data_IF_346615524103
#
_entry.id   IF_346615524103
#
_cell.length_a   1.000
_cell.length_b   1.000
_cell.length_c   1.000
_cell.angle_alpha   90.00
_cell.angle_beta   90.00
_cell.angle_gamma   90.00
#
_symmetry.space_group_name_H-M   'P 1'
#
loop_
_entity.id
_entity.type
_entity.pdbx_description
1 polymer ?
#
# COMPACT_ATOMS: atom_id res chain seq x y z
N UNK A 1 2.08 20.88 7.20
CA UNK A 1 2.12 19.24 6.79
C UNK A 1 3.69 19.47 6.74
N UNK A 2 4.67 18.35 6.81
CA UNK A 2 6.21 18.59 6.86
C UNK A 2 6.00 17.88 5.53
N UNK A 3 7.08 18.54 4.89
CA UNK A 3 8.08 17.59 3.75
C UNK A 3 9.04 16.30 3.61
N UNK A 4 8.55 15.17 3.63
CA UNK A 4 9.10 13.98 3.66
C UNK A 4 9.50 13.60 2.21
N UNK A 5 9.58 14.83 0.97
CA UNK A 5 9.89 14.55 -0.49
C UNK A 5 11.59 14.24 -0.33
N UNK A 6 12.34 13.23 -0.71
CA UNK A 6 13.26 13.32 -1.27
C UNK A 6 13.93 12.28 0.00
N UNK A 7 13.45 12.23 1.17
CA UNK A 7 13.98 11.47 2.15
C UNK A 7 14.85 9.86 1.36
N UNK A 8 15.66 9.22 1.85
CA UNK A 8 16.37 8.25 1.43
C UNK A 8 15.39 7.14 2.17
N UNK A 9 15.09 6.20 1.08
CA UNK A 9 14.39 5.19 1.35
C UNK A 9 14.51 4.35 2.75
N UNK A 10 13.92 3.74 3.16
CA UNK A 10 14.09 2.81 4.69
C UNK A 10 14.01 3.56 6.00
N UNK A 11 14.84 4.88 5.52
CA UNK A 11 14.88 5.63 7.05
C UNK A 11 13.31 5.92 7.63
N UNK A 12 13.22 6.13 8.63
CA UNK A 12 12.54 6.55 9.40
C UNK A 12 11.70 7.90 9.45
N UNK A 13 10.32 7.96 9.40
CA UNK A 13 9.39 9.23 9.60
C UNK A 13 9.90 10.10 10.38
N UNK A 14 9.64 9.59 11.49
CA UNK A 14 10.11 10.32 12.34
C UNK A 14 10.84 9.78 13.74
N UNK A 15 10.35 8.74 14.32
CA UNK A 15 10.98 7.97 15.23
C UNK A 15 11.71 6.31 15.02
N UNK A 16 12.99 6.04 15.25
CA UNK A 16 13.73 4.85 14.43
C UNK A 16 12.98 4.05 16.04
N UNK A 17 13.04 2.27 15.51
CA UNK A 17 12.34 1.53 16.01
C UNK A 17 13.73 1.01 16.74
N UNK A 18 13.54 0.74 17.97
CA UNK A 18 14.89 0.07 18.93
C UNK A 18 15.17 -1.05 18.76
N UNK A 19 16.62 -1.37 18.09
CA UNK A 19 17.45 -2.69 17.32
C UNK A 19 17.10 -2.91 16.40
N UNK A 20 16.81 -1.85 15.29
CA UNK A 20 16.81 -1.84 13.78
C UNK A 20 17.58 -0.66 12.83
N UNK A 21 17.75 -1.25 12.43
CA UNK A 21 19.18 -0.73 11.78
C UNK A 21 18.80 -0.79 10.78
N UNK A 22 18.34 0.86 10.21
CA UNK A 22 17.78 0.55 8.25
C UNK A 22 18.87 -0.03 7.03
N UNK A 23 20.21 0.55 7.82
CA UNK A 23 21.03 -0.28 6.97
C UNK A 23 21.60 -1.74 6.34
N UNK A 24 20.93 -2.25 7.27
CA UNK A 24 20.55 -3.84 6.93
C UNK A 24 19.54 -4.38 5.99
N UNK A 25 18.62 -3.40 6.19
CA UNK A 25 17.59 -3.65 4.94
C UNK A 25 17.81 -3.99 3.23
N UNK A 26 17.86 -4.89 2.89
CA UNK A 26 18.25 -5.09 1.45
C UNK A 26 17.47 -5.28 0.78
N UNK A 27 15.76 -5.03 1.14
CA UNK A 27 14.55 -5.75 0.28
C UNK A 27 13.96 -3.99 -0.67
N UNK A 28 12.85 -4.29 -0.99
CA UNK A 28 12.11 -3.05 -1.47
C UNK A 28 11.15 -3.08 -0.97
N UNK A 29 10.43 -1.63 -0.26
CA UNK A 29 9.19 -1.71 0.37
C UNK A 29 8.89 -0.49 -1.07
N UNK A 30 7.20 -1.24 -1.05
CA UNK A 30 6.57 -0.73 -2.69
C UNK A 30 4.92 -0.63 -1.83
N UNK A 31 4.48 0.84 -1.63
CA UNK A 31 3.20 0.73 -1.13
C UNK A 31 2.05 1.66 -1.78
N UNK A 32 1.11 0.47 -2.47
CA UNK A 32 -0.06 0.76 -3.24
C UNK A 32 -1.37 1.53 -2.16
N UNK A 33 -1.69 2.49 -2.35
CA UNK A 33 -2.69 3.26 -1.63
C UNK A 33 -3.99 3.93 -2.53
N UNK A 34 -4.97 4.95 -1.92
CA UNK A 34 -5.91 5.02 -2.29
C UNK A 34 -7.08 4.72 -1.94
N UNK A 35 -8.80 5.60 -2.25
CA UNK A 35 -9.48 5.44 -1.64
C UNK A 35 -10.57 4.04 -1.88
N UNK A 36 -10.83 3.78 -1.28
CA UNK A 36 -11.89 2.18 -1.02
C UNK A 36 -12.65 2.45 -2.68
N UNK A 37 -12.56 0.65 -2.96
CA UNK A 37 -12.79 0.68 -4.66
C UNK A 37 -12.29 1.09 -5.70
N UNK A 38 -11.31 1.18 -5.35
CA UNK A 38 -10.12 2.21 -6.55
C UNK A 38 -9.74 0.63 -7.46
N UNK A 39 -8.98 -0.11 -6.74
CA UNK A 39 -8.88 -1.66 -7.24
C UNK A 39 -7.44 -2.03 -7.34
N UNK A 40 -6.79 -1.48 -5.58
CA UNK A 40 -5.40 -1.74 -5.18
C UNK A 40 -5.41 -3.43 -5.19
N UNK A 41 -6.20 -4.13 -4.70
CA UNK A 41 -6.12 -5.37 -4.06
C UNK A 41 -6.04 -6.56 -5.68
N UNK A 42 -7.01 -5.58 -6.86
CA UNK A 42 -6.81 -6.34 -7.79
C UNK A 42 -5.39 -6.11 -8.60
N UNK A 43 -4.61 -5.00 -8.39
CA UNK A 43 -3.58 -4.63 -9.05
C UNK A 43 -2.31 -5.64 -8.12
N UNK A 44 -2.44 -5.41 -6.99
CA UNK A 44 -1.32 -6.63 -6.27
C UNK A 44 -1.48 -7.80 -6.76
N UNK A 45 -2.95 -8.72 -6.35
CA UNK A 45 -3.04 -10.10 -7.23
C UNK A 45 -2.23 -10.15 -8.20
N UNK A 46 -1.79 -9.39 -9.08
CA UNK A 46 -1.25 -9.19 -10.73
C UNK A 46 0.24 -8.75 -10.11
N UNK A 47 0.89 -7.99 -9.37
CA UNK A 47 1.91 -7.77 -9.17
C UNK A 47 2.64 -8.85 -8.85
N UNK A 48 2.56 -9.53 -7.70
CA UNK A 48 2.96 -10.52 -7.09
C UNK A 48 2.99 -11.44 -7.99
N UNK A 49 2.92 -12.13 -9.00
CA UNK A 49 3.18 -13.58 -9.55
C UNK A 49 4.43 -12.63 -11.00
N UNK A 50 4.20 -11.58 -11.13
CA UNK A 50 4.93 -10.86 -12.04
C UNK A 50 6.11 -10.29 -12.00
N UNK A 51 6.34 -9.91 -10.38
CA UNK A 51 7.37 -9.73 -9.58
C UNK A 51 8.29 -11.21 -9.43
N UNK A 52 7.64 -11.93 -9.36
CA UNK A 52 8.45 -13.71 -8.68
C UNK A 52 8.86 -13.96 -10.27
N UNK A 53 8.14 -13.85 -11.39
CA UNK A 53 8.33 -14.01 -12.84
C UNK A 53 9.69 -13.52 -13.22
N UNK A 54 10.23 -12.12 -12.85
CA UNK A 54 11.58 -12.06 -12.77
C UNK A 54 12.36 -12.41 -11.46
N UNK A 55 12.24 -13.43 -10.68
CA UNK A 55 13.13 -13.65 -9.70
C UNK A 55 12.96 -13.13 -8.36
N UNK A 56 12.87 -12.16 -8.26
CA UNK A 56 12.37 -11.71 -7.04
C UNK A 56 11.43 -12.81 -5.72
N UNK A 57 11.80 -12.40 -4.64
CA UNK A 57 10.78 -13.20 -3.81
C UNK A 57 10.09 -12.33 -3.17
N UNK A 58 8.59 -11.83 -3.06
CA UNK A 58 7.33 -11.17 -2.47
C UNK A 58 6.43 -11.52 -1.43
N UNK A 59 6.75 -10.57 -0.59
CA UNK A 59 5.78 -10.15 0.56
C UNK A 59 4.53 -9.57 0.13
N UNK A 60 3.59 -9.86 0.06
CA UNK A 60 2.51 -9.43 0.06
C UNK A 60 1.70 -9.43 1.71
N UNK A 61 1.22 -8.06 1.75
CA UNK A 61 0.66 -8.07 3.37
C UNK A 61 -0.26 -6.38 3.16
N UNK A 62 -0.69 -6.46 4.41
CA UNK A 62 -1.71 -5.06 3.81
C UNK A 62 -2.25 -4.72 5.42
N UNK A 63 -3.32 -3.56 5.41
CA UNK A 63 -4.03 -3.23 6.29
C UNK A 63 -5.36 -3.89 7.03
N UNK A 64 -5.16 -4.52 8.53
CA UNK A 64 -5.61 -5.11 9.27
C UNK A 64 -5.65 -6.64 8.86
N UNK A 65 -4.55 -7.39 8.66
CA UNK A 65 -3.65 -8.38 8.19
C UNK A 65 -2.48 -9.00 9.04
N UNK A 66 -2.28 -8.00 10.63
CA UNK A 66 -1.56 -8.41 11.76
C UNK A 66 -2.46 -10.10 11.96
N UNK A 67 -1.12 -10.33 12.71
CA UNK A 67 -1.46 -11.93 13.40
C UNK A 67 -2.45 -11.71 14.43
N UNK A 68 -1.88 -9.69 15.46
CA UNK A 68 -2.63 -9.72 16.61
C UNK A 68 -3.62 -9.39 16.47
N UNK A 69 -3.67 -8.32 15.74
CA UNK A 69 -4.89 -6.87 15.51
C UNK A 69 -6.01 -7.37 14.57
N UNK A 70 -5.72 -7.77 13.23
CA UNK A 70 -6.27 -8.15 12.44
C UNK A 70 -7.77 -9.04 12.94
N UNK A 71 -7.69 -9.89 13.53
CA UNK A 71 -9.05 -10.25 13.70
C UNK A 71 -9.87 -9.73 14.26
N UNK A 72 -9.44 -8.59 15.50
CA UNK A 72 -10.34 -8.13 16.73
C UNK A 72 -10.66 -6.64 15.63
N UNK A 73 -9.69 -6.17 14.77
CA UNK A 73 -10.68 -4.97 13.80
C UNK A 73 -11.19 -5.40 12.96
N UNK A 74 -11.36 -6.65 12.76
CA UNK A 74 -12.87 -6.87 11.56
C UNK A 74 -13.84 -7.28 12.38
N UNK A 75 -13.83 -7.88 13.77
CA UNK A 75 -14.94 -8.41 14.84
C UNK A 75 -15.27 -6.88 15.23
N UNK A 76 -14.37 -5.97 15.36
CA UNK A 76 -15.23 -4.44 16.19
C UNK A 76 -15.81 -3.58 14.90
N UNK A 77 -15.61 -3.89 13.74
CA UNK A 77 -15.42 -3.04 12.47
C UNK A 77 -17.39 -3.90 12.51
N UNK A 78 -17.52 -4.97 12.44
CA UNK A 78 -18.78 -5.94 12.60
C UNK A 78 -19.54 -5.42 13.20
N UNK A 79 -18.90 -4.77 14.28
CA UNK A 79 -20.32 -4.70 15.51
C UNK A 79 -20.65 -2.97 15.79
N UNK A 80 -19.58 -2.49 14.65
CA UNK A 80 -19.88 -0.71 14.46
C UNK A 80 -19.39 0.03 16.13
N UNK A 81 -18.50 -0.64 17.03
CA UNK A 81 -18.20 -0.45 18.38
C UNK A 81 -17.14 0.60 18.47
N UNK A 82 -16.63 0.96 17.21
CA UNK A 82 -15.01 1.53 17.39
C UNK A 82 -15.75 3.61 17.01
N UNK A 83 -15.04 3.75 18.50
CA UNK A 83 -14.98 5.01 18.28
C UNK A 83 -13.54 5.51 17.49
N UNK A 84 -13.33 6.94 16.80
CA UNK A 84 -12.43 7.24 15.95
C UNK A 84 -11.14 6.97 16.56
N UNK A 85 -10.77 7.51 17.55
CA UNK A 85 -9.39 7.01 17.96
C UNK A 85 -9.18 5.99 18.54
N UNK A 86 -10.20 4.93 19.24
CA UNK A 86 -10.07 3.78 19.10
C UNK A 86 -9.43 2.58 17.87
N UNK A 87 -10.12 3.83 16.82
CA UNK A 87 -9.84 2.64 15.66
C UNK A 87 -8.53 2.89 15.27
N UNK A 88 -8.46 4.50 14.82
CA UNK A 88 -7.01 5.10 14.56
C UNK A 88 -5.75 4.02 15.47
N UNK A 89 -6.00 3.98 16.59
CA UNK A 89 -4.85 3.60 17.14
C UNK A 89 -4.91 1.77 16.89
N UNK A 90 -5.90 1.03 16.83
CA UNK A 90 -5.87 -0.31 16.49
C UNK A 90 -5.62 -0.23 15.41
N UNK A 91 -5.80 0.33 14.22
CA UNK A 91 -4.87 0.12 13.11
C UNK A 91 -3.43 0.25 13.08
N UNK A 92 -2.99 1.21 14.01
CA UNK A 92 -1.23 1.68 13.81
C UNK A 92 -0.99 0.52 14.75
N UNK A 93 -1.83 -0.19 15.78
CA UNK A 93 -1.25 -1.30 16.57
C UNK A 93 -1.05 -2.43 15.45
N UNK A 94 -1.91 -2.85 14.87
CA UNK A 94 -2.02 -3.97 13.29
C UNK A 94 -0.79 -3.43 12.63
N UNK A 95 -0.58 -1.94 12.37
CA UNK A 95 0.44 -1.51 11.30
C UNK A 95 1.88 -1.48 12.10
N UNK A 96 1.85 -1.41 13.51
CA UNK A 96 3.30 -1.68 14.36
C UNK A 96 3.51 -3.46 14.31
N UNK A 97 2.38 -3.90 14.56
CA UNK A 97 2.62 -5.72 14.57
C UNK A 97 3.45 -6.17 12.86
N UNK A 98 2.80 -5.79 12.22
CA UNK A 98 3.15 -6.12 10.80
C UNK A 98 4.64 -5.66 10.24
N UNK A 99 4.75 -4.17 10.88
CA UNK A 99 6.16 -3.77 10.59
C UNK A 99 7.34 -4.71 11.11
N UNK A 100 6.81 -4.95 12.61
CA UNK A 100 8.05 -5.53 13.47
C UNK A 100 8.57 -7.26 13.04
N UNK A 101 7.16 -7.91 12.66
CA UNK A 101 6.73 -9.41 12.22
C UNK A 101 6.71 -9.70 11.28
N UNK A 102 6.61 -8.85 10.20
CA UNK A 102 6.98 -9.06 8.55
C UNK A 102 7.72 -8.71 7.79
N UNK A 103 7.30 -7.17 7.70
CA UNK A 103 7.64 -6.28 6.55
C UNK A 103 9.29 -6.32 7.23
N UNK A 104 9.69 -5.87 8.45
CA UNK A 104 11.47 -5.51 8.74
C UNK A 104 12.21 -6.87 8.23
N UNK A 105 11.24 -7.59 8.87
CA UNK A 105 12.37 -9.50 8.35
C UNK A 105 12.40 -9.75 7.24
N UNK A 106 10.72 -9.57 6.50
CA UNK A 106 11.11 -9.46 4.41
C UNK A 106 12.62 -8.32 4.11
N UNK A 107 12.44 -7.04 4.59
CA UNK A 107 13.36 -6.26 3.78
C UNK A 107 14.58 -6.77 4.69
N UNK A 108 15.09 -7.50 5.47
CA UNK A 108 16.21 -7.63 5.56
C UNK A 108 16.48 -9.18 5.11
N UNK A 109 15.90 -9.83 4.76
CA UNK A 109 16.02 -11.16 3.83
C UNK A 109 16.00 -10.56 2.68
N UNK A 110 15.76 -9.49 1.88
CA UNK A 110 16.12 -8.68 0.37
C UNK A 110 14.79 -8.98 -0.44
N UNK A 111 13.97 -9.10 0.28
CA UNK A 111 12.56 -9.02 -0.78
C UNK A 111 11.81 -8.48 -1.36
N UNK A 112 10.94 -8.16 -2.28
CA UNK A 112 9.94 -7.01 -2.52
C UNK A 112 8.49 -6.95 -1.68
N UNK A 113 8.42 -6.21 -0.76
CA UNK A 113 7.17 -5.96 0.00
C UNK A 113 6.44 -4.95 -0.42
N UNK A 114 5.09 -6.03 -0.76
CA UNK A 114 3.97 -4.91 -1.73
C UNK A 114 3.08 -4.97 -0.43
N UNK A 115 2.79 -4.05 0.16
CA UNK A 115 2.07 -3.56 0.85
C UNK A 115 0.61 -3.02 0.34
N UNK A 116 -0.36 -3.41 0.91
CA UNK A 116 -1.95 -2.81 0.03
C UNK A 116 -2.70 -1.75 1.40
N UNK A 117 -2.14 -0.62 1.27
CA UNK A 117 -2.19 0.21 2.43
C UNK A 117 -1.17 0.06 3.65
N UNK A 118 -0.74 1.35 3.72
CA UNK A 118 0.58 1.94 5.11
C UNK A 118 -0.46 2.96 5.85
N UNK A 119 0.82 3.27 6.38
CA UNK A 119 0.55 4.55 7.49
C UNK A 119 -0.41 5.85 6.71
N UNK A 120 -0.47 5.86 5.14
CA UNK A 120 -1.26 6.57 4.70
C UNK A 120 -2.91 6.75 4.70
N UNK A 121 -2.76 5.24 4.37
CA UNK A 121 -4.27 5.17 5.24
C UNK A 121 -4.75 5.04 6.03
N UNK A 122 -4.16 5.36 7.17
CA UNK A 122 -4.39 4.76 8.81
C UNK A 122 -4.54 6.62 8.90
N UNK A 123 -3.72 7.53 8.39
CA UNK A 123 -3.69 9.26 8.15
C UNK A 123 -4.60 9.66 7.68
N UNK A 124 -4.71 8.94 6.72
CA UNK A 124 -6.15 9.40 5.73
C UNK A 124 -7.46 9.93 6.25
N UNK A 125 -7.75 8.58 6.91
CA UNK A 125 -9.10 7.83 7.25
C UNK A 125 -9.12 9.10 8.65
N UNK A 126 -8.11 8.87 9.44
CA UNK A 126 -8.18 9.99 10.65
C UNK A 126 -8.34 11.32 10.71
N UNK A 127 -7.35 11.84 9.43
CA UNK A 127 -7.76 13.22 9.42
C UNK A 127 -9.41 13.97 8.56
N UNK A 128 -9.89 12.25 7.66
CA UNK A 128 -11.34 13.01 7.06
C UNK A 128 -11.89 12.74 8.22
N UNK A 129 -11.97 11.53 9.38
CA UNK A 129 -13.08 11.60 10.72
C UNK A 129 -12.87 13.13 11.21
N UNK A 130 -12.31 13.96 11.16
CA UNK A 130 -11.54 15.05 11.92
C UNK A 130 -10.31 15.24 12.99
N UNK A 131 -9.81 13.98 13.28
CA UNK A 131 -8.58 13.57 14.37
C UNK A 131 -7.33 14.59 13.84
N UNK A 132 -6.92 15.28 14.73
CA UNK A 132 -5.61 16.04 15.10
C UNK A 132 -4.17 15.25 14.12
N UNK A 133 -4.36 16.23 12.66
CA UNK A 133 -3.17 16.05 11.56
C UNK A 133 -2.06 15.53 12.71
N UNK A 134 -1.62 16.53 13.49
CA UNK A 134 -0.03 16.71 13.85
C UNK A 134 0.42 15.25 14.79
N UNK A 135 -1.12 14.96 15.49
CA UNK A 135 -1.04 14.11 16.37
C UNK A 135 -1.14 12.64 15.66
N UNK A 136 -1.87 12.13 14.49
CA UNK A 136 -1.91 11.25 13.69
C UNK A 136 -0.23 10.92 13.00
N UNK A 137 0.55 12.01 12.01
CA UNK A 137 1.72 11.96 11.85
C UNK A 137 2.44 11.56 13.41
N UNK A 138 2.30 11.65 14.46
CA UNK A 138 3.34 11.46 15.02
C UNK A 138 3.34 10.25 15.92
N UNK A 139 1.64 9.28 15.42
CA UNK A 139 1.23 8.34 16.22
C UNK A 139 1.75 7.30 14.54
N UNK A 140 2.05 7.89 13.69
CA UNK A 140 2.22 6.48 12.95
C UNK A 140 3.83 6.65 12.30
N UNK A 141 5.04 7.69 13.45
CA UNK A 141 6.37 8.28 12.78
C UNK A 141 7.10 7.01 12.75
N UNK A 142 7.11 6.17 13.19
CA UNK A 142 7.74 5.00 13.73
C UNK A 142 7.84 4.51 12.41
N UNK A 143 7.08 4.63 11.13
CA UNK A 143 6.76 3.61 10.17
C UNK A 143 8.36 4.22 9.02
N UNK A 144 8.93 3.12 8.42
CA UNK A 144 9.61 3.51 7.73
C UNK A 144 9.13 4.14 6.27
N UNK A 145 10.05 5.18 5.15
CA UNK A 145 10.08 5.32 4.09
C UNK A 145 10.08 4.51 2.94
N UNK A 146 8.62 4.41 2.28
CA UNK A 146 8.92 3.26 1.40
C UNK A 146 10.13 3.65 0.12
N UNK A 147 10.44 2.81 -1.05
CA UNK A 147 11.03 3.04 -2.32
C UNK A 147 10.43 3.66 -3.09
N UNK A 148 8.92 3.66 -3.08
CA UNK A 148 7.76 4.00 -3.89
C UNK A 148 6.31 3.57 -3.20
N UNK A 149 5.56 5.10 -3.36
CA UNK A 149 3.96 5.18 -2.85
C UNK A 149 3.50 5.27 -4.13
N UNK A 150 2.44 4.31 -4.58
CA UNK A 150 1.96 4.37 -5.76
C UNK A 150 0.63 4.34 -5.29
N UNK A 151 -0.25 6.06 -5.16
CA UNK A 151 -1.29 6.56 -5.00
C UNK A 151 -2.27 6.05 -6.22
N UNK A 152 -2.85 5.12 -6.32
CA UNK A 152 -4.33 5.23 -7.43
C UNK A 152 -5.14 5.93 -7.33
N UNK A 153 -5.34 6.99 -7.74
CA UNK A 153 -6.34 8.12 -7.36
C UNK A 153 -7.60 7.56 -8.74
N UNK A 154 -8.67 7.67 -8.25
CA UNK A 154 -9.96 7.63 -8.77
C UNK A 154 -10.76 9.04 -8.66
N UNK A 155 -12.15 9.25 -9.75
CA UNK A 155 -12.86 10.26 -9.55
C UNK A 155 -13.79 9.22 -8.40
N UNK A 156 -14.77 9.99 -7.89
CA UNK A 156 -15.97 9.34 -6.83
C UNK A 156 -17.08 8.87 -7.95
N UNK A 157 -17.16 9.12 -8.81
CA UNK A 157 -18.42 8.55 -9.47
C UNK A 157 -17.21 7.09 -10.49
N UNK A 158 -16.55 7.11 -10.63
CA UNK A 158 -15.64 5.78 -10.72
C UNK A 158 -15.64 4.82 -9.59
N UNK A 159 -15.44 4.83 -8.34
CA UNK A 159 -16.01 4.49 -7.21
C UNK A 159 -16.95 3.77 -7.36
N UNK A 160 -18.04 4.86 -7.08
CA UNK A 160 -19.09 4.18 -7.49
C UNK A 160 -19.88 3.45 -7.88
N UNK A 161 -19.97 3.31 -9.48
CA UNK A 161 -19.75 2.37 -10.25
C UNK A 161 -19.50 1.00 -9.85
N UNK A 162 -17.77 1.22 -9.27
CA UNK A 162 -16.90 -0.21 -8.88
C UNK A 162 -18.15 -0.69 -7.57
N UNK A 163 -18.27 -0.02 -6.86
CA UNK A 163 -18.86 -0.77 -5.46
C UNK A 163 -20.56 -1.38 -5.78
N UNK A 164 -20.89 -0.50 -6.52
CA UNK A 164 -22.76 -0.71 -7.50
C UNK A 164 -22.63 -1.95 -8.39
N UNK A 165 -21.46 -2.03 -9.17
CA UNK A 165 -21.28 -2.86 -10.13
C UNK A 165 -20.50 -4.44 -9.52
N UNK A 166 -19.31 -4.34 -8.67
CA UNK A 166 -18.71 -5.47 -7.79
C UNK A 166 -19.31 -5.80 -6.49
N UNK A 167 -19.67 -5.24 -5.97
CA UNK A 167 -20.33 -5.62 -4.34
C UNK A 167 -21.66 -5.57 -4.40
N UNK A 168 -22.71 -4.98 -4.97
CA UNK A 168 -24.02 -4.75 -4.76
C UNK A 168 -24.36 -3.79 -3.73
N UNK A 169 -24.23 -3.20 -2.91
CA UNK A 169 -24.26 -2.48 -1.69
C UNK A 169 -22.67 -1.29 -1.31
N UNK A 170 -23.03 -0.38 -0.51
CA UNK A 170 -21.73 0.36 -0.05
C UNK A 170 -21.52 -0.39 1.56
N UNK A 171 -20.65 -0.31 1.77
CA UNK A 171 -20.14 -1.17 3.32
C UNK A 171 -20.19 0.71 3.87
N UNK A 172 -20.96 0.20 5.76
CA UNK A 172 -20.84 1.78 6.42
C UNK A 172 -19.56 2.11 6.84
N UNK A 173 -18.63 1.94 7.01
CA UNK A 173 -17.21 2.27 7.38
C UNK A 173 -16.64 2.93 6.13
N UNK A 174 -16.62 2.66 4.82
CA UNK A 174 -16.08 3.01 3.26
C UNK A 174 -17.59 4.16 3.35
N UNK A 175 -18.53 4.02 3.90
CA UNK A 175 -19.26 5.31 3.45
C UNK A 175 -19.26 6.26 4.90
N UNK A 176 -18.42 6.02 5.67
CA UNK A 176 -18.14 6.86 6.45
C UNK A 176 -19.83 7.13 7.46
N UNK A 177 -20.64 6.51 7.43
CA UNK A 177 -22.13 6.27 8.25
C UNK A 177 -21.93 6.86 9.84
N UNK A 178 -20.10 6.34 10.50
CA UNK A 178 -20.36 6.57 11.91
C UNK A 178 -19.84 8.12 11.53
N UNK A 179 -20.08 9.09 10.89
CA UNK A 179 -19.86 10.57 10.57
C UNK A 179 -21.46 11.06 10.75
N UNK A 180 -22.15 10.42 10.41
CA UNK A 180 -23.65 11.23 10.62
C UNK A 180 -23.75 12.37 9.00
N UNK A 181 -22.92 12.49 7.90
CA UNK A 181 -22.57 13.62 7.11
C UNK A 181 -23.45 13.41 5.82
N UNK A 182 -24.21 12.32 6.02
CA UNK A 182 -24.92 12.59 4.76
C UNK A 182 -26.50 11.78 4.80
N UNK A 183 -27.96 12.82 4.35
CA UNK A 183 -28.98 12.00 4.34
C UNK A 183 -29.26 10.50 4.34
N UNK A 184 -28.28 9.79 3.71
CA UNK A 184 -28.63 8.55 3.29
C UNK A 184 -26.85 7.89 2.80
N UNK A 185 -26.72 6.44 2.71
CA UNK A 185 -25.76 5.58 2.77
C UNK A 185 -25.23 6.39 1.51
N UNK A 186 -25.52 6.63 0.24
CA UNK A 186 -25.23 7.02 -1.08
C UNK A 186 -24.47 8.38 -0.66
N UNK A 187 -25.19 9.58 -0.04
CA UNK A 187 -24.43 10.76 0.20
C UNK A 187 -23.56 10.95 0.81
N UNK A 188 -23.57 10.29 2.06
CA UNK A 188 -22.64 9.88 2.90
C UNK A 188 -21.19 9.21 2.17
N UNK A 189 -21.17 8.48 1.29
CA UNK A 189 -20.27 7.92 0.67
C UNK A 189 -19.88 8.91 -0.18
N UNK A 190 -20.58 9.94 -0.79
CA UNK A 190 -19.79 10.78 -1.75
C UNK A 190 -18.90 11.44 -1.22
N UNK A 191 -19.50 11.85 0.29
CA UNK A 191 -18.78 12.99 1.03
C UNK A 191 -17.93 12.12 1.62
N UNK A 192 -18.18 11.31 2.32
CA UNK A 192 -16.90 10.96 2.74
C UNK A 192 -15.39 10.38 1.71
N UNK A 193 -15.59 10.04 0.84
CA UNK A 193 -14.77 9.50 -0.65
C UNK A 193 -14.16 10.72 -1.15
N UNK A 194 -14.76 11.82 -1.10
CA UNK A 194 -14.28 12.68 -1.88
C UNK A 194 -13.51 13.51 -0.69
N UNK A 195 -13.72 13.65 0.43
CA UNK A 195 -13.06 14.31 1.86
C UNK A 195 -11.57 13.12 1.94
N UNK A 196 -11.83 11.91 2.02
CA UNK A 196 -10.48 10.83 1.68
C UNK A 196 -9.70 11.29 0.63
N UNK A 197 -10.25 11.60 -0.52
CA UNK A 197 -9.65 11.86 -1.90
C UNK A 197 -8.55 12.92 -1.76
N UNK A 198 -9.43 13.89 -1.25
CA UNK A 198 -8.84 15.32 -0.63
C UNK A 198 -7.74 15.13 0.07
N UNK A 199 -7.56 14.30 0.81
CA UNK A 199 -6.18 14.13 2.03
C UNK A 199 -5.41 13.49 1.63
N UNK A 200 -5.58 12.41 0.33
CA UNK A 200 -4.20 11.89 -0.33
C UNK A 200 -3.86 12.80 -1.07
N UNK A 201 -4.63 13.37 -1.91
CA UNK A 201 -3.99 14.75 -2.70
C UNK A 201 -3.38 15.80 -2.19
N UNK A 202 -3.61 15.93 -0.82
CA UNK A 202 -2.83 16.69 0.22
C UNK A 202 -1.40 16.11 0.23
N UNK A 203 -1.94 15.15 0.76
CA UNK A 203 -0.38 13.75 1.05
C UNK A 203 0.46 13.85 -0.10
N UNK A 204 0.43 14.06 -1.28
CA UNK A 204 1.37 13.27 -2.26
C UNK A 204 2.24 13.98 -2.55
N UNK A 205 2.28 15.29 -2.95
CA UNK A 205 3.50 15.93 -3.16
C UNK A 205 4.80 15.83 -1.48
N UNK A 206 4.30 16.12 -0.43
CA UNK A 206 4.97 16.39 0.78
C UNK A 206 5.37 14.86 0.78
N UNK A 207 4.98 13.42 0.61
CA UNK A 207 5.63 12.65 1.03
C UNK A 207 6.19 11.83 -0.58
N UNK A 208 5.71 12.69 -1.87
CA UNK A 208 6.09 11.98 -3.23
C UNK A 208 6.08 11.13 -3.74
N UNK A 209 4.59 10.65 -3.67
CA UNK A 209 3.39 9.70 -4.08
C UNK A 209 3.36 10.06 -5.80
N UNK A 210 3.76 8.56 -6.27
CA UNK A 210 3.62 8.48 -7.76
C UNK A 210 2.32 7.95 -7.76
N UNK A 211 1.75 9.27 -8.67
CA UNK A 211 -0.01 9.01 -8.54
C UNK A 211 -0.09 8.63 -10.27
N UNK A 212 -0.81 7.49 -9.81
CA UNK A 212 -1.11 6.40 -11.37
C UNK A 212 -3.39 7.08 -11.37
N UNK A 213 -3.21 7.44 -12.60
CA UNK A 213 -4.68 7.36 -12.85
C UNK A 213 -5.25 5.94 -12.85
N UNK A 214 -5.87 5.32 -11.74
CA UNK A 214 -6.75 4.71 -11.42
C UNK A 214 -8.37 4.56 -12.15
N UNK A 215 -8.66 5.52 -13.10
CA UNK A 215 -10.20 5.97 -13.81
C UNK A 215 -10.08 4.64 -15.76
N UNK A 216 -8.64 4.69 -15.40
CA UNK A 216 -8.32 3.99 -16.88
C UNK A 216 -8.92 2.44 -16.82
N UNK A 217 -8.74 2.13 -17.06
CA UNK A 217 -8.82 0.11 -17.76
C UNK A 217 -7.79 -0.19 -17.01
N UNK A 218 -8.12 -1.25 -16.17
CA UNK A 218 -7.56 -2.27 -15.26
C UNK A 218 -5.88 -2.88 -15.64
N UNK A 219 -5.77 -2.90 -17.15
CA UNK A 219 -4.77 -3.49 -17.63
C UNK A 219 -3.66 -2.23 -17.71
N UNK A 220 -4.00 -0.99 -18.23
CA UNK A 220 -3.61 -0.01 -18.44
C UNK A 220 -2.64 1.24 -17.14
N UNK A 221 -3.85 0.46 -15.83
CA UNK A 221 -3.49 0.92 -14.68
C UNK A 221 -2.22 -0.19 -14.46
N UNK A 222 -2.54 -1.50 -14.91
CA UNK A 222 -1.14 -2.53 -14.66
C UNK A 222 0.12 -1.68 -15.02
N UNK A 223 -0.10 -1.73 -16.34
CA UNK A 223 1.17 -1.31 -17.07
C UNK A 223 1.81 0.22 -16.52
N UNK A 224 1.36 1.20 -16.25
CA UNK A 224 1.51 2.25 -15.19
C UNK A 224 2.01 1.74 -14.02
N UNK A 225 1.87 1.04 -13.22
CA UNK A 225 1.97 0.43 -11.75
C UNK A 225 3.62 -0.47 -12.33
N UNK A 226 3.63 -1.48 -13.61
CA UNK A 226 4.89 -1.51 -13.68
C UNK A 226 6.19 -0.52 -14.24
N UNK A 227 5.40 -0.04 -15.24
CA UNK A 227 6.52 0.69 -15.23
C UNK A 227 7.11 1.60 -14.27
N UNK A 228 6.35 2.24 -12.80
CA UNK A 228 6.92 2.93 -12.02
C UNK A 228 7.97 2.07 -10.88
N UNK A 229 7.19 0.54 -10.73
CA UNK A 229 8.04 -0.16 -9.87
C UNK A 229 9.39 -0.57 -10.39
N UNK A 230 9.33 -0.65 -12.14
CA UNK A 230 10.89 -0.69 -12.64
C UNK A 230 11.73 0.54 -12.50
N UNK A 231 11.70 1.52 -12.07
CA UNK A 231 12.03 2.52 -11.58
C UNK A 231 13.32 2.04 -10.16
N UNK A 232 12.57 1.50 -9.71
CA UNK A 232 13.15 1.14 -7.69
C UNK A 232 13.41 -0.48 -7.51
N UNK A 233 12.73 -1.70 -8.69
CA UNK A 233 13.09 -3.12 -8.37
C UNK A 233 14.08 -2.80 -10.18
N UNK A 234 15.15 -3.60 -9.54
CA UNK A 234 15.54 -3.87 -11.28
C UNK A 234 14.62 -5.49 -11.89
N UNK A 235 14.64 -5.22 -12.89
CA UNK A 235 13.60 -6.41 -13.74
C UNK A 235 15.10 -6.70 -14.53
N UNK A 236 15.32 -8.00 -14.50
CA UNK A 236 16.60 -8.83 -14.49
C UNK A 236 15.65 -9.82 -15.78
N UNK A 237 16.13 -10.08 -16.51
CA UNK A 237 15.85 -11.26 -17.71
C UNK A 237 14.77 -12.15 -16.95
N UNK A 238 13.35 -12.27 -17.15
CA UNK A 238 12.64 -13.59 -16.54
C UNK A 238 13.31 -14.75 -16.01
N UNK A 239 13.48 -15.44 -15.09
CA UNK A 239 14.08 -16.28 -14.92
C UNK A 239 13.63 -17.99 -15.55
N UNK A 240 12.49 -17.71 -16.31
CA UNK A 240 12.93 -19.02 -17.46
C UNK A 240 13.49 -18.69 -18.79
N UNK A 241 13.87 -17.66 -19.08
CA UNK A 241 15.22 -16.68 -20.12
C UNK A 241 16.45 -16.77 -19.40
N UNK A 242 16.48 -16.85 -18.15
CA UNK A 242 18.32 -17.04 -17.57
C UNK A 242 18.38 -18.81 -17.64
N UNK A 243 17.12 -19.73 -17.18
CA UNK A 243 17.56 -21.02 -17.79
C UNK A 243 17.99 -21.17 -18.90
N UNK A 244 17.16 -20.95 -19.54
CA UNK A 244 17.20 -21.31 -21.62
C UNK A 244 18.67 -20.85 -21.81
N UNK A 245 19.24 -19.57 -21.18
CA UNK A 245 20.16 -18.96 -21.38
C UNK A 245 21.77 -19.69 -20.79
N UNK A 246 21.55 -20.43 -19.82
CA UNK A 246 22.46 -21.50 -19.33
C UNK A 246 22.22 -22.70 -19.72
N UNK A 247 21.42 -23.58 -20.97
CA UNK A 247 21.47 -24.33 -21.44
C UNK A 247 22.28 -24.43 -23.21
N UNK A 248 21.84 -23.08 -23.47
CA UNK A 248 22.29 -22.83 -24.98
C UNK A 248 23.84 -22.27 -24.69
N UNK A 249 24.61 -22.42 -23.91
CA UNK A 249 26.19 -22.09 -24.33
C UNK A 249 26.73 -22.98 -25.01
N UNK A 250 27.61 -22.50 -26.18
CA UNK A 250 27.94 -23.57 -26.79
C UNK A 250 28.64 -24.14 -26.10
N UNK A 251 28.98 -25.66 -26.38
CA UNK A 251 30.33 -26.62 -26.13
C UNK A 251 31.09 -26.18 -27.10
N UNK A 252 32.39 -25.89 -26.73
CA UNK A 252 33.51 -25.32 -27.66
C UNK A 252 33.76 -26.36 -28.25
N UNK A 253 34.12 -26.45 -29.41
CA UNK A 253 34.35 -27.76 -30.21
C UNK A 253 36.07 -27.57 -29.71
N UNK A 254 36.71 -28.76 -29.11
CA UNK A 254 38.29 -29.10 -28.64
C UNK A 254 38.40 -29.56 -30.29
N UNK A 255 39.57 -29.05 -30.71
CA UNK A 255 39.93 -29.35 -32.47
C UNK A 255 40.75 -30.24 -31.89
N UNK A 256 41.04 -30.98 -32.36
CA UNK A 256 41.80 -32.30 -32.42
C UNK A 256 43.39 -32.10 -33.17
N UNK A 257 44.29 -31.94 -32.56
CA UNK A 257 45.92 -32.06 -33.18
C UNK A 257 46.32 -33.39 -33.10
#
# INVERSE_FOLDING_TARGET
MRNYKGRPPLSYYRTALPGVDYSELQGKLIVIEGPDAVGRSTQVRRLKPWLEEFGHAVLDTGMARSALAGKGIKEAKAGNTLGPITMTLYYATDFADRLENEIIPALRAGFVVLTDRYIFSIMARAIARGENRTWIERTAGFALVPHLVLYMRAEVKDLISRVVVGRGAFDYWESGLDLHIGKDMYESFVRYQSSLIQVFDDMADPYGFHVINASQPVDRVFESIKKAISTVVEMDAPAKARAKRKTARPVAKVAAR
#
